data_IF_945718033688
#
_entry.id   IF_945718033688
#
_cell.length_a   1.000
_cell.length_b   1.000
_cell.length_c   1.000
_cell.angle_alpha   90.00
_cell.angle_beta   90.00
_cell.angle_gamma   90.00
#
_symmetry.space_group_name_H-M   'P 1'
#
loop_
_entity.id
_entity.type
_entity.pdbx_description
1 polymer ?
#
# COMPACT_ATOMS: atom_id res chain seq x y z
N UNK A 1 18.52 -11.09 -15.48
CA UNK A 1 18.18 -9.81 -15.10
C UNK A 1 16.97 -10.16 -14.11
N UNK A 2 16.96 -9.37 -13.09
CA UNK A 2 15.60 -9.20 -12.15
C UNK A 2 14.77 -8.95 -12.56
N UNK A 3 13.90 -10.09 -12.66
CA UNK A 3 12.47 -9.50 -13.04
C UNK A 3 11.84 -9.19 -12.36
N UNK A 4 11.84 -8.04 -11.89
CA UNK A 4 10.65 -7.25 -10.85
C UNK A 4 9.53 -7.92 -10.90
N UNK A 5 9.11 -8.75 -10.21
CA UNK A 5 7.90 -8.87 -9.97
C UNK A 5 6.29 -8.21 -10.19
N UNK A 6 6.91 -7.10 -9.52
CA UNK A 6 5.60 -5.85 -9.50
C UNK A 6 5.75 -4.90 -10.50
N UNK A 7 6.60 -5.08 -11.95
CA UNK A 7 7.04 -4.14 -12.58
C UNK A 7 5.49 -3.76 -13.45
N UNK A 8 4.48 -5.02 -13.59
CA UNK A 8 3.38 -3.81 -14.31
C UNK A 8 2.40 -3.90 -13.11
N UNK A 9 2.30 -3.82 -11.70
CA UNK A 9 1.94 -3.43 -10.58
C UNK A 9 1.14 -2.06 -10.98
N UNK A 10 -0.15 -1.94 -11.12
CA UNK A 10 -0.34 -0.50 -10.33
C UNK A 10 -0.09 0.11 -9.85
N UNK A 11 0.06 1.45 -9.20
CA UNK A 11 0.83 2.27 -8.50
C UNK A 11 0.45 1.98 -6.87
N UNK A 12 -0.90 2.00 -7.30
CA UNK A 12 -1.66 1.47 -5.73
C UNK A 12 -1.51 0.63 -5.19
N UNK A 13 -1.30 -0.51 -5.52
CA UNK A 13 -0.58 -1.67 -5.07
C UNK A 13 0.94 -1.97 -4.74
N UNK A 14 1.73 -1.10 -5.71
CA UNK A 14 3.01 -1.18 -5.62
C UNK A 14 3.33 -0.20 -3.88
N UNK A 15 2.98 0.74 -3.70
CA UNK A 15 2.57 1.89 -2.47
C UNK A 15 2.12 0.85 -1.62
N UNK A 16 1.28 0.03 -1.55
CA UNK A 16 0.70 -0.80 -0.70
C UNK A 16 1.66 -1.72 -0.10
N UNK A 17 1.80 -2.48 -1.02
CA UNK A 17 3.10 -3.39 -0.51
C UNK A 17 4.15 -2.89 0.09
N UNK A 18 5.07 -1.55 -0.29
CA UNK A 18 6.10 -0.85 0.21
C UNK A 18 5.94 -0.91 1.25
N UNK A 19 4.33 -0.04 1.98
CA UNK A 19 4.19 0.54 3.02
C UNK A 19 4.00 -0.71 4.22
N UNK A 20 3.59 -1.61 3.84
CA UNK A 20 3.37 -3.25 4.54
C UNK A 20 4.51 -4.02 4.86
N UNK A 21 5.34 -4.04 4.01
CA UNK A 21 6.77 -4.80 3.84
C UNK A 21 7.90 -4.13 4.42
N UNK A 22 8.05 -2.49 4.59
CA UNK A 22 8.88 -1.62 5.11
C UNK A 22 8.55 -1.64 6.51
N UNK A 23 8.20 -2.21 6.79
CA UNK A 23 7.37 -1.68 8.80
C UNK A 23 6.33 -1.16 9.21
N UNK A 24 5.69 -1.23 8.07
CA UNK A 24 4.40 -0.67 8.44
C UNK A 24 4.30 1.26 8.12
N UNK A 25 3.20 1.68 8.38
CA UNK A 25 2.67 2.65 8.11
C UNK A 25 3.61 4.06 9.18
N UNK A 26 3.76 3.54 10.24
CA UNK A 26 4.69 4.03 11.12
C UNK A 26 5.95 4.59 10.79
N UNK A 27 6.44 3.57 10.52
CA UNK A 27 7.73 3.42 10.05
C UNK A 27 7.84 4.32 8.80
N UNK A 28 7.45 3.88 7.32
CA UNK A 28 7.86 4.36 6.64
C UNK A 28 6.65 5.41 5.36
N UNK A 29 5.66 5.93 6.18
CA UNK A 29 4.65 6.47 5.25
C UNK A 29 4.91 7.58 4.89
N UNK A 30 5.99 8.51 5.34
CA UNK A 30 6.40 9.54 4.77
C UNK A 30 7.41 9.30 3.72
N UNK A 31 8.74 8.75 4.00
CA UNK A 31 9.54 8.66 2.95
C UNK A 31 9.21 7.83 1.81
N UNK A 32 7.97 6.55 1.90
CA UNK A 32 7.16 6.41 0.48
C UNK A 32 6.36 7.53 -0.27
N UNK A 33 5.52 7.86 0.42
CA UNK A 33 5.14 9.77 0.18
C UNK A 33 6.07 10.17 -1.00
N UNK A 34 7.42 10.86 0.03
CA UNK A 34 8.24 11.65 -0.55
C UNK A 34 8.94 10.38 -1.41
N UNK A 35 9.20 9.53 -2.10
CA UNK A 35 9.96 9.08 -2.91
C UNK A 35 8.82 9.09 -4.01
N UNK A 36 7.48 9.00 -4.20
CA UNK A 36 6.59 8.68 -5.32
C UNK A 36 6.34 10.39 -5.31
N UNK A 37 6.62 11.50 -4.50
CA UNK A 37 6.12 12.61 -5.23
C UNK A 37 4.84 13.19 -5.02
N UNK A 38 3.98 12.37 -3.73
CA UNK A 38 2.62 12.45 -3.68
C UNK A 38 2.99 12.85 -1.82
N UNK A 39 1.58 13.17 -1.40
CA UNK A 39 1.35 13.48 0.06
C UNK A 39 0.83 12.23 1.00
N UNK A 40 0.82 12.08 2.26
CA UNK A 40 0.42 10.81 2.50
C UNK A 40 -0.65 10.84 2.67
N UNK A 41 -1.89 11.60 2.34
CA UNK A 41 -3.33 11.46 2.19
C UNK A 41 -3.46 10.57 0.93
N UNK A 42 -2.77 11.04 -0.45
CA UNK A 42 -3.07 10.60 -1.84
C UNK A 42 -2.36 9.45 -1.35
N UNK A 43 -1.37 8.49 -0.48
CA UNK A 43 -0.67 7.18 -0.34
C UNK A 43 -1.97 6.88 0.50
N UNK A 44 -2.64 7.32 1.69
CA UNK A 44 -3.80 6.90 1.87
C UNK A 44 -4.98 6.39 0.86
N UNK A 45 -5.04 6.94 0.00
CA UNK A 45 -6.14 7.31 -0.72
C UNK A 45 -5.41 6.30 -1.71
N UNK A 46 -4.94 6.05 -2.45
CA UNK A 46 -4.05 4.77 -2.98
C UNK A 46 -3.96 3.33 -2.26
N UNK A 47 -3.76 3.50 -1.00
CA UNK A 47 -4.19 2.54 0.12
C UNK A 47 -5.69 1.66 0.29
N UNK A 48 -6.38 2.58 0.69
CA UNK A 48 -7.58 2.60 1.31
C UNK A 48 -7.62 1.06 -0.29
N UNK A 49 -7.50 1.83 -1.89
CA UNK A 49 -8.31 1.61 -3.28
C UNK A 49 -7.62 0.00 -2.91
N UNK A 50 -6.48 -0.48 -2.84
CA UNK A 50 -5.70 -1.86 -2.73
C UNK A 50 -6.30 -2.57 -1.98
N UNK A 51 -6.67 -2.20 -0.56
CA UNK A 51 -7.42 -2.58 0.43
C UNK A 51 -9.06 -3.09 -0.17
N UNK A 52 -9.71 -2.13 -0.74
CA UNK A 52 -10.91 -2.34 -1.41
C UNK A 52 -11.04 -3.33 -2.11
N UNK A 53 -10.24 -3.18 -3.61
CA UNK A 53 -9.78 -4.38 -4.56
C UNK A 53 -9.41 -5.74 -4.03
N UNK A 54 -8.77 -5.84 -2.79
CA UNK A 54 -8.05 -6.97 -2.43
C UNK A 54 -9.18 -7.60 -1.52
N UNK A 55 -10.18 -6.92 -0.57
CA UNK A 55 -11.35 -7.53 0.03
C UNK A 55 -12.72 -8.08 -1.14
N UNK A 56 -12.85 -7.22 -2.22
CA UNK A 56 -13.41 -7.54 -3.26
C UNK A 56 -13.09 -8.97 -4.10
N UNK A 57 -11.93 -8.97 -4.06
CA UNK A 57 -11.18 -10.53 -4.31
C UNK A 57 -11.40 -11.58 -4.01
N UNK A 58 -11.01 -11.26 -2.17
CA UNK A 58 -10.57 -12.42 -1.93
C UNK A 58 -11.70 -12.67 -0.45
N UNK A 59 -12.46 -11.87 -0.37
CA UNK A 59 -13.61 -11.54 0.77
C UNK A 59 -13.15 -10.69 2.18
N UNK A 60 -11.78 -11.04 2.30
CA UNK A 60 -10.97 -10.61 3.52
C UNK A 60 -9.65 -10.27 3.12
N UNK A 61 -9.11 -8.77 4.20
CA UNK A 61 -7.37 -9.06 4.29
C UNK A 61 -6.73 -9.77 5.04
N UNK A 62 -5.65 -10.58 4.89
CA UNK A 62 -5.07 -10.80 5.95
C UNK A 62 -4.12 -10.10 6.75
N UNK A 63 -4.00 -10.37 8.40
CA UNK A 63 -3.62 -9.57 9.08
C UNK A 63 -2.43 -8.32 9.10
N UNK A 64 -2.03 -8.53 8.25
CA UNK A 64 -0.49 -7.89 7.81
C UNK A 64 -1.18 -6.40 6.74
N UNK A 65 -1.74 -6.90 5.77
CA UNK A 65 -2.61 -5.82 4.66
C UNK A 65 -3.51 -5.13 5.47
N UNK A 66 -4.30 -6.17 6.36
CA UNK A 66 -5.41 -5.47 7.10
C UNK A 66 -4.90 -4.09 7.96
N UNK A 67 -3.94 -3.91 8.66
CA UNK A 67 -2.88 -2.96 9.48
C UNK A 67 -3.14 -1.93 8.71
N UNK A 68 -2.05 -2.31 7.02
CA UNK A 68 -2.03 -0.91 6.21
C UNK A 68 -3.46 -0.22 6.13
N UNK A 69 -4.76 -0.75 5.78
CA UNK A 69 -5.75 -0.29 5.18
C UNK A 69 -6.51 0.32 6.25
N UNK A 70 -6.55 -0.02 7.49
CA UNK A 70 -7.10 0.66 8.32
C UNK A 70 -6.17 1.77 8.79
N UNK A 71 -5.17 1.79 8.76
CA UNK A 71 -4.37 3.15 8.97
C UNK A 71 -4.73 3.91 8.03
N UNK A 72 -5.07 3.22 6.69
CA UNK A 72 -5.15 4.09 5.61
C UNK A 72 -6.30 5.09 5.40
N UNK A 73 -8.02 4.04 6.55
CA UNK A 73 -9.12 4.92 6.45
C UNK A 73 -8.98 5.92 7.70
N UNK A 74 -7.96 5.88 8.30
CA UNK A 74 -8.06 7.35 9.68
C UNK A 74 -7.75 8.51 8.71
#
# INVERSE_FOLDING_TARGET
MSDNPYADWPLHHLVFVKVRDGGGPAAIAHSVAQVHGIRVDELKALCRKTGDEWIARDGALDPINQAVYIWAQE
#
